data_IF_365469291609
#
_entry.id   IF_365469291609
#
_cell.length_a   1.000
_cell.length_b   1.000
_cell.length_c   1.000
_cell.angle_alpha   90.00
_cell.angle_beta   90.00
_cell.angle_gamma   90.00
#
_symmetry.space_group_name_H-M   'P 1'
#
loop_
_entity.id
_entity.type
_entity.pdbx_description
1 polymer ?
#
# COMPACT_ATOMS: atom_id res chain seq x y z
N UNK A 1 -9.87 -18.89 -7.59
CA UNK A 1 -8.45 -18.13 -7.58
C UNK A 1 -7.28 -19.15 -8.10
N UNK A 2 -7.60 -20.49 -7.64
CA UNK A 2 -6.26 -21.00 -8.17
C UNK A 2 -6.11 -20.89 -9.73
N UNK A 3 -7.23 -21.29 -10.36
CA UNK A 3 -7.42 -21.62 -11.85
C UNK A 3 -7.23 -19.74 -12.67
N UNK A 4 -7.84 -18.87 -11.82
CA UNK A 4 -7.58 -17.23 -12.50
C UNK A 4 -5.28 -17.30 -12.42
N UNK A 5 -4.72 -17.94 -12.07
CA UNK A 5 -3.90 -17.30 -11.75
C UNK A 5 -2.76 -18.03 -12.55
N UNK A 6 -3.04 -19.90 -12.96
CA UNK A 6 -2.43 -20.34 -13.57
C UNK A 6 -3.13 -20.26 -14.77
N UNK A 7 -3.98 -19.71 -15.36
CA UNK A 7 -3.93 -19.28 -16.47
C UNK A 7 -3.84 -17.71 -17.29
N UNK A 8 -3.34 -17.07 -16.62
CA UNK A 8 -2.38 -15.83 -17.01
C UNK A 8 -0.59 -16.82 -17.18
N UNK A 9 -0.46 -17.36 -18.67
CA UNK A 9 0.95 -17.94 -18.73
C UNK A 9 2.42 -16.36 -18.62
N UNK A 10 1.84 -14.81 -18.58
CA UNK A 10 2.40 -13.58 -18.72
C UNK A 10 2.82 -13.18 -17.35
N UNK A 11 2.58 -14.00 -16.18
CA UNK A 11 2.86 -12.89 -15.20
C UNK A 11 4.20 -13.93 -14.27
N UNK A 12 5.31 -13.48 -14.40
CA UNK A 12 6.68 -13.97 -14.12
C UNK A 12 6.86 -14.64 -13.06
N UNK A 13 6.42 -14.86 -11.74
CA UNK A 13 6.31 -14.95 -10.55
C UNK A 13 4.97 -15.63 -9.99
N UNK A 14 4.34 -16.17 -10.74
CA UNK A 14 3.05 -17.24 -9.83
C UNK A 14 3.34 -18.18 -8.80
N UNK A 15 4.50 -18.58 -8.35
CA UNK A 15 5.01 -19.59 -7.32
C UNK A 15 4.93 -18.49 -6.06
N UNK A 16 5.63 -17.77 -6.44
CA UNK A 16 5.87 -16.71 -5.00
C UNK A 16 4.63 -16.14 -4.83
N UNK A 17 3.31 -15.32 -5.64
CA UNK A 17 2.40 -14.93 -5.64
C UNK A 17 1.28 -16.17 -4.75
N UNK A 18 2.02 -17.90 -5.45
CA UNK A 18 1.22 -18.45 -4.42
C UNK A 18 1.50 -18.54 -2.71
N UNK A 19 2.77 -18.88 -2.64
CA UNK A 19 3.13 -18.86 -1.19
C UNK A 19 2.44 -17.36 -0.77
N UNK A 20 2.83 -16.27 -1.36
CA UNK A 20 2.25 -15.08 -0.01
C UNK A 20 0.68 -15.10 0.03
N UNK A 21 -0.12 -15.76 -0.91
CA UNK A 21 -1.34 -16.01 -0.82
C UNK A 21 -1.89 -17.11 0.17
N UNK A 22 -1.18 -18.16 0.15
CA UNK A 22 -1.03 -19.49 1.19
C UNK A 22 -0.78 -18.93 2.57
N UNK A 23 0.08 -18.27 2.71
CA UNK A 23 0.80 -17.62 3.89
C UNK A 23 -0.63 -16.43 4.43
N UNK A 24 -0.75 -15.95 3.93
CA UNK A 24 -2.08 -14.67 4.40
C UNK A 24 -3.37 -15.39 4.17
N UNK A 25 -3.88 -16.87 4.26
CA UNK A 25 -4.96 -17.86 4.22
C UNK A 25 -4.94 -18.34 5.81
N UNK A 26 -3.21 -18.79 5.90
CA UNK A 26 -3.00 -19.31 7.20
C UNK A 26 -3.44 -18.17 8.18
N UNK A 27 -3.06 -16.76 8.27
CA UNK A 27 -3.83 -16.03 9.23
C UNK A 27 -5.13 -15.74 9.39
N UNK A 28 -5.48 -15.93 10.74
CA UNK A 28 -6.89 -15.35 10.71
C UNK A 28 -7.15 -14.31 10.18
N UNK A 29 -8.32 -14.20 8.40
CA UNK A 29 -8.32 -13.27 7.94
C UNK A 29 -9.67 -13.52 7.09
N UNK A 30 -10.25 -12.77 7.43
CA UNK A 30 -12.24 -12.57 6.82
C UNK A 30 -11.56 -12.92 5.16
N UNK A 31 -12.82 -13.74 4.59
CA UNK A 31 -12.93 -14.08 3.48
C UNK A 31 -13.30 -12.61 2.47
N UNK A 32 -12.41 -12.04 1.64
CA UNK A 32 -12.95 -10.69 1.31
C UNK A 32 -14.17 -11.17 -0.05
N UNK A 33 -15.23 -10.48 0.64
CA UNK A 33 -16.41 -10.93 -0.56
C UNK A 33 -16.36 -10.76 -1.44
N UNK A 34 -16.48 -11.33 -2.70
CA UNK A 34 -17.08 -11.15 -4.22
C UNK A 34 -16.52 -8.95 -4.93
N UNK A 35 -15.19 -9.07 -4.48
CA UNK A 35 -14.21 -7.88 -5.58
C UNK A 35 -12.75 -8.88 -5.71
N UNK A 36 -12.84 -10.27 -6.53
CA UNK A 36 -12.12 -10.28 -7.35
C UNK A 36 -11.77 -9.97 -8.31
N UNK A 37 -12.51 -9.21 -8.86
CA UNK A 37 -12.08 -8.60 -10.18
C UNK A 37 -11.12 -7.82 -10.48
N UNK A 38 -11.50 -6.63 -8.89
CA UNK A 38 -10.72 -5.08 -8.86
C UNK A 38 -9.38 -5.54 -7.89
N UNK A 39 -9.02 -6.12 -7.43
CA UNK A 39 -7.73 -6.48 -6.51
C UNK A 39 -6.74 -5.96 -7.57
N UNK A 40 -6.78 -7.34 -8.80
CA UNK A 40 -5.72 -7.55 -9.53
C UNK A 40 -5.01 -6.29 -10.31
N UNK A 41 -5.97 -5.01 -10.60
CA UNK A 41 -6.01 -3.77 -11.27
C UNK A 41 -4.78 -2.47 -10.05
N UNK A 42 -5.46 -3.01 -9.03
CA UNK A 42 -4.53 -2.60 -8.26
C UNK A 42 -2.96 -2.71 -7.94
N UNK A 43 -2.50 -3.84 -8.93
CA UNK A 43 -0.99 -4.37 -8.32
C UNK A 43 -0.03 -3.00 -9.04
N UNK A 44 0.91 -2.63 -8.33
CA UNK A 44 2.18 -1.86 -9.10
C UNK A 44 2.98 -2.92 -9.46
N UNK A 45 3.67 -2.73 -10.97
CA UNK A 45 5.27 -3.03 -11.00
C UNK A 45 5.77 -2.43 -9.90
N UNK A 46 6.62 -3.30 -9.45
CA UNK A 46 7.81 -3.12 -8.77
C UNK A 46 9.27 -2.16 -9.54
N UNK A 47 9.46 -2.74 -10.35
CA UNK A 47 10.38 -1.77 -11.41
C UNK A 47 9.82 -2.00 -12.71
N UNK A 48 9.74 -0.95 -13.24
CA UNK A 48 9.55 -0.04 -14.67
C UNK A 48 11.19 0.52 -14.96
N UNK A 49 11.95 -0.02 -15.92
CA UNK A 49 12.69 0.28 -16.73
C UNK A 49 12.23 1.65 -17.63
N UNK A 50 11.35 1.68 -18.08
CA UNK A 50 10.95 2.99 -18.92
C UNK A 50 10.76 4.02 -18.16
N UNK A 51 10.25 3.99 -16.96
CA UNK A 51 9.78 5.33 -16.41
C UNK A 51 10.58 6.05 -15.14
N UNK A 52 11.84 5.12 -14.59
CA UNK A 52 12.26 5.27 -13.60
C UNK A 52 13.93 5.03 -13.45
N UNK A 53 14.69 6.16 -12.92
CA UNK A 53 15.73 5.67 -12.92
C UNK A 53 15.81 4.77 -11.83
N UNK A 54 17.27 3.70 -12.82
CA UNK A 54 17.74 2.78 -11.85
C UNK A 54 18.73 3.00 -11.31
N UNK A 55 18.54 2.96 -10.11
CA UNK A 55 19.32 3.07 -8.33
C UNK A 55 19.73 1.36 -8.59
N UNK A 56 20.80 1.10 -8.26
CA UNK A 56 21.20 -0.47 -7.85
C UNK A 56 21.53 0.05 -6.37
N UNK A 57 21.13 -1.39 -5.20
CA UNK A 57 21.04 -1.63 -3.93
C UNK A 57 22.45 -0.98 -3.23
N UNK A 58 23.44 -1.00 -3.86
CA UNK A 58 24.62 -0.47 -3.93
C UNK A 58 24.76 1.17 -3.84
N UNK A 59 24.81 1.73 -4.83
CA UNK A 59 24.41 3.00 -4.97
C UNK A 59 23.18 3.69 -3.90
N UNK A 60 22.22 3.09 -3.68
CA UNK A 60 20.87 3.42 -2.75
C UNK A 60 21.48 3.50 -1.06
N UNK A 61 22.68 2.51 -0.88
CA UNK A 61 23.11 2.97 0.42
C UNK A 61 24.62 3.85 0.83
N UNK A 62 25.02 3.55 -0.51
CA UNK A 62 26.12 4.51 -0.59
C UNK A 62 26.20 5.89 -1.05
N UNK A 63 25.25 6.74 -1.23
CA UNK A 63 24.67 7.79 -1.60
C UNK A 63 23.72 8.10 -0.28
N UNK A 64 23.37 7.48 0.66
CA UNK A 64 22.82 6.90 2.28
C UNK A 64 21.54 7.84 1.62
N UNK A 65 20.53 7.43 0.65
CA UNK A 65 19.55 7.88 0.03
C UNK A 65 18.02 7.97 1.35
N UNK A 66 17.74 6.26 1.59
CA UNK A 66 16.93 6.39 2.58
C UNK A 66 17.61 6.08 4.42
N UNK A 67 18.26 5.76 4.33
CA UNK A 67 18.99 5.42 5.67
C UNK A 67 20.67 6.09 5.50
N UNK A 68 21.11 6.58 6.71
CA UNK A 68 22.48 6.37 6.73
C UNK A 68 23.56 4.86 7.26
N UNK A 69 24.49 4.58 6.49
CA UNK A 69 25.32 3.83 6.74
C UNK A 69 26.10 3.27 8.27
N UNK A 70 26.23 4.47 8.90
CA UNK A 70 27.06 4.54 10.09
C UNK A 70 25.89 3.61 11.46
N UNK A 71 24.49 4.34 11.15
CA UNK A 71 23.67 3.68 12.38
C UNK A 71 22.45 3.31 12.04
N UNK A 72 22.17 2.69 10.32
CA UNK A 72 21.42 2.48 10.05
C UNK A 72 19.87 3.14 10.19
N UNK A 73 20.07 4.53 10.83
CA UNK A 73 18.43 5.28 10.87
C UNK A 73 18.50 6.28 9.69
N UNK A 74 17.56 6.87 9.50
CA UNK A 74 16.93 7.64 8.65
C UNK A 74 18.00 9.02 8.67
N UNK A 75 18.17 9.23 10.05
CA UNK A 75 18.64 10.28 10.49
C UNK A 75 20.03 10.50 9.73
N UNK A 76 20.34 12.28 9.23
CA UNK A 76 21.74 11.97 8.65
C UNK A 76 21.33 11.58 6.93
N UNK A 77 20.50 10.25 6.39
CA UNK A 77 19.58 10.55 4.78
C UNK A 77 19.36 11.15 4.11
N UNK A 78 19.23 11.26 2.92
CA UNK A 78 18.75 12.27 1.64
C UNK A 78 17.40 12.55 2.36
N UNK A 79 16.58 11.70 2.36
CA UNK A 79 15.03 11.13 3.08
C UNK A 79 15.01 11.92 4.29
N UNK A 80 16.06 12.14 5.60
CA UNK A 80 15.72 12.98 6.57
C UNK A 80 15.68 14.26 6.64
N UNK A 81 16.81 14.71 5.32
CA UNK A 81 17.13 16.30 4.76
C UNK A 81 16.06 16.56 3.84
N UNK A 82 15.34 15.33 3.31
CA UNK A 82 14.07 16.72 2.69
C UNK A 82 12.41 16.12 2.96
N UNK A 83 12.56 15.22 4.28
CA UNK A 83 11.23 15.30 4.81
C UNK A 83 10.93 15.90 5.69
N UNK A 84 10.08 17.20 4.61
CA UNK A 84 9.23 17.85 5.66
C UNK A 84 7.73 17.76 5.61
N UNK A 85 7.23 16.47 5.28
CA UNK A 85 6.57 16.03 5.11
C UNK A 85 5.33 16.30 6.47
N UNK A 86 3.93 16.33 6.22
CA UNK A 86 2.74 16.75 7.78
C UNK A 86 2.28 15.36 8.00
N UNK A 87 2.54 14.51 7.03
CA UNK A 87 1.39 13.22 7.29
C UNK A 87 1.96 11.93 7.17
N UNK A 88 2.03 11.22 7.54
CA UNK A 88 2.40 9.85 7.46
C UNK A 88 1.80 9.45 6.17
N UNK A 89 1.00 9.20 5.33
CA UNK A 89 1.28 8.80 3.66
C UNK A 89 2.02 9.62 2.84
N UNK A 90 1.81 10.91 3.29
CA UNK A 90 3.44 11.93 2.36
C UNK A 90 4.56 11.21 2.63
N UNK A 91 5.38 11.05 3.96
CA UNK A 91 6.69 10.42 4.16
C UNK A 91 6.47 9.15 3.08
N UNK A 92 5.52 8.06 2.77
CA UNK A 92 5.61 7.02 2.37
C UNK A 92 5.27 7.48 1.24
N UNK A 93 5.07 8.56 0.02
CA UNK A 93 5.11 8.97 -1.00
C UNK A 93 6.57 9.38 -1.69
N UNK A 94 7.03 10.10 -0.32
CA UNK A 94 7.97 10.75 -0.34
C UNK A 94 9.32 9.68 -0.33
N UNK A 95 9.11 9.02 0.62
CA UNK A 95 10.56 7.78 0.14
C UNK A 95 10.09 6.95 -1.18
N UNK A 96 8.86 6.90 -1.37
CA UNK A 96 8.73 6.21 -2.80
C UNK A 96 9.70 7.13 -4.07
N UNK A 97 9.06 8.22 -4.09
CA UNK A 97 9.69 9.24 -5.06
C UNK A 97 10.97 9.21 -5.11
N UNK A 98 11.69 9.20 -4.02
CA UNK A 98 13.39 8.88 -3.50
C UNK A 98 14.12 7.74 -4.32
N UNK A 99 13.22 6.62 -4.01
CA UNK A 99 13.50 5.26 -4.40
C UNK A 99 13.72 5.12 -6.15
N UNK A 100 12.31 5.46 -6.40
CA UNK A 100 11.88 5.78 -7.95
C UNK A 100 12.10 7.10 -8.54
N UNK A 101 13.37 7.97 -8.62
CA UNK A 101 13.24 8.78 -9.23
C UNK A 101 12.59 8.90 -10.92
N UNK A 102 12.31 10.18 -11.10
CA UNK A 102 11.52 9.71 -12.56
C UNK A 102 12.60 9.85 -13.42
N UNK A 103 12.62 9.51 -14.88
CA UNK A 103 12.75 9.32 -15.93
C UNK A 103 12.56 11.02 -17.14
N UNK A 104 11.37 10.80 -16.82
CA UNK A 104 10.83 12.11 -17.95
C UNK A 104 10.96 13.10 -17.69
N UNK A 105 11.50 13.83 -18.52
CA UNK A 105 11.93 15.27 -18.51
C UNK A 105 10.58 16.45 -18.19
N UNK A 106 9.62 15.95 -18.95
CA UNK A 106 7.95 16.52 -18.61
C UNK A 106 7.24 16.30 -17.22
N UNK A 107 7.86 15.24 -16.22
CA UNK A 107 7.16 14.93 -15.62
C UNK A 107 7.75 15.69 -14.15
N UNK A 108 9.19 15.21 -14.02
CA UNK A 108 10.48 16.24 -13.59
C UNK A 108 10.04 17.93 -13.51
N UNK A 109 9.89 18.47 -14.83
CA UNK A 109 9.42 19.84 -15.32
C UNK A 109 7.99 20.20 -14.33
N UNK A 110 7.36 19.12 -14.39
CA UNK A 110 5.86 19.75 -13.78
C UNK A 110 6.36 19.78 -11.95
N UNK A 111 6.98 18.49 -11.64
CA UNK A 111 7.18 18.70 -10.38
C UNK A 111 7.85 19.77 -9.81
N UNK A 112 8.96 20.36 -10.59
CA UNK A 112 9.46 21.35 -10.34
C UNK A 112 8.51 22.77 -10.36
N UNK A 113 7.85 22.68 -11.57
CA UNK A 113 6.70 24.31 -11.34
C UNK A 113 5.72 23.84 -10.68
N UNK A 114 5.28 23.17 -10.52
CA UNK A 114 4.43 23.10 -8.48
C UNK A 114 4.87 23.39 -7.57
N UNK A 115 6.33 22.93 -7.33
CA UNK A 115 7.16 23.44 -6.57
C UNK A 115 7.31 24.60 -6.37
N UNK A 116 7.84 25.56 -7.54
CA UNK A 116 7.73 26.98 -8.00
C UNK A 116 6.78 27.59 -7.63
N UNK A 117 5.98 27.12 -8.28
CA UNK A 117 4.05 28.12 -8.05
C UNK A 117 4.19 27.81 -6.19
N UNK A 118 3.85 26.89 -5.18
CA UNK A 118 3.76 26.86 -3.77
C UNK A 118 5.04 27.56 -3.03
N UNK A 119 6.32 28.05 -4.09
CA UNK A 119 7.35 28.65 -3.26
C UNK A 119 6.78 29.90 -3.69
N UNK A 120 6.37 31.01 -4.55
CA UNK A 120 6.45 31.99 -5.20
C UNK A 120 4.25 32.58 -5.09
N UNK A 121 3.89 31.67 -4.44
CA UNK A 121 2.27 32.12 -3.52
C UNK A 121 1.82 32.63 -2.42
N UNK A 122 1.88 34.25 -3.11
CA UNK A 122 1.56 35.43 -1.72
C UNK A 122 0.05 34.48 -1.03
N UNK A 123 -0.69 33.61 -1.37
CA UNK A 123 -1.66 33.28 -1.24
C UNK A 123 -1.86 32.64 0.34
N UNK A 124 -2.72 33.41 1.04
CA UNK A 124 -3.11 32.92 2.88
C UNK A 124 -3.81 31.52 2.57
N UNK A 125 -4.26 30.78 1.33
CA UNK A 125 -4.66 29.31 1.43
C UNK A 125 -4.14 28.35 1.46
N UNK A 126 -2.64 28.69 1.08
CA UNK A 126 -1.12 27.55 1.66
C UNK A 126 -1.29 27.35 3.24
N UNK A 127 -0.72 28.33 4.10
CA UNK A 127 -0.76 27.88 5.73
C UNK A 127 -2.23 27.84 6.32
N UNK A 128 -3.12 27.63 5.68
CA UNK A 128 -4.32 27.66 5.93
C UNK A 128 -4.39 25.36 5.47
N UNK A 129 -3.89 25.47 4.73
CA UNK A 129 -3.99 23.78 3.79
C UNK A 129 -3.12 22.88 4.93
N UNK A 130 -2.03 23.94 5.19
CA UNK A 130 -0.70 23.13 6.13
C UNK A 130 -1.07 23.02 7.48
N UNK A 131 -2.14 23.66 7.88
CA UNK A 131 -2.66 23.36 9.52
C UNK A 131 -3.57 22.32 9.43
N UNK A 132 -4.36 22.08 8.12
CA UNK A 132 -5.18 20.90 8.09
C UNK A 132 -4.72 19.44 7.85
N UNK A 133 -3.70 19.65 7.14
CA UNK A 133 -2.97 18.36 6.81
C UNK A 133 -2.08 17.83 7.92
N UNK A 134 -1.48 18.82 8.77
CA UNK A 134 -0.84 18.78 10.19
C UNK A 134 -1.73 18.01 11.30
N UNK A 135 -2.81 17.96 10.94
CA UNK A 135 -4.24 17.48 11.99
C UNK A 135 -4.52 16.00 11.71
N UNK A 136 -4.43 15.92 9.78
CA UNK A 136 -5.13 14.61 9.98
C UNK A 136 -4.32 13.13 10.14
N UNK A 137 -4.79 12.54 10.56
CA UNK A 137 -4.34 11.20 11.12
C UNK A 137 -3.74 10.26 9.68
N UNK A 138 -2.86 8.90 10.14
CA UNK A 138 -2.75 7.82 9.06
C UNK A 138 -4.07 7.16 8.26
N UNK A 139 -4.80 7.86 7.32
CA UNK A 139 -5.93 7.93 7.05
C UNK A 139 -5.93 6.42 5.87
N UNK A 140 -4.37 6.42 5.55
CA UNK A 140 -4.64 4.62 4.63
C UNK A 140 -4.74 3.97 5.30
N UNK A 141 -3.82 4.04 6.57
CA UNK A 141 -3.90 2.70 7.79
C UNK A 141 -4.93 2.98 8.14
N UNK A 142 -5.67 3.80 8.88
CA UNK A 142 -7.25 3.82 9.27
C UNK A 142 -8.36 3.22 8.08
N UNK A 143 -8.20 3.50 6.88
CA UNK A 143 -9.11 2.79 5.89
C UNK A 143 -8.73 1.39 5.63
N UNK A 144 -7.31 1.16 5.86
CA UNK A 144 -7.18 -0.42 5.64
C UNK A 144 -7.64 -0.82 7.29
N UNK A 145 -7.77 -0.73 7.90
CA UNK A 145 -8.16 -1.12 9.26
C UNK A 145 -9.48 -1.43 9.52
N UNK A 146 -10.12 -0.50 9.00
CA UNK A 146 -11.93 0.03 8.58
C UNK A 146 -12.29 -1.57 7.87
N UNK A 147 -11.67 -1.64 6.45
CA UNK A 147 -11.98 -2.25 5.81
C UNK A 147 -11.78 -3.53 5.88
N UNK A 148 -10.79 -4.28 6.69
CA UNK A 148 -10.91 -5.62 7.54
C UNK A 148 -11.42 -5.92 8.86
N UNK A 149 -11.84 -4.85 9.63
CA UNK A 149 -12.54 -4.98 10.36
C UNK A 149 -14.24 -5.28 9.67
N UNK A 150 -14.52 -4.64 8.77
CA UNK A 150 -16.01 -4.83 8.27
C UNK A 150 -15.79 -6.13 7.88
N UNK A 151 -14.48 -6.98 6.63
CA UNK A 151 -14.64 -8.19 6.60
C UNK A 151 -15.03 -9.12 7.52
N UNK A 152 -14.28 -9.16 8.53
CA UNK A 152 -14.38 -9.52 9.75
C UNK A 152 -15.82 -9.84 10.56
N UNK A 153 -16.32 -8.55 10.60
CA UNK A 153 -17.46 -8.81 11.12
C UNK A 153 -18.62 -9.50 10.24
N UNK A 154 -18.70 -9.60 8.93
CA UNK A 154 -19.22 -9.85 7.93
C UNK A 154 -19.42 -11.40 7.76
N UNK A 155 -17.48 -12.12 7.85
CA UNK A 155 -17.88 -13.14 8.29
C UNK A 155 -18.32 -14.61 9.82
N UNK A 156 -17.97 -13.36 10.69
CA UNK A 156 -18.43 -13.61 12.08
C UNK A 156 -19.97 -14.26 11.99
N UNK A 157 -20.80 -13.08 11.16
CA UNK A 157 -21.96 -13.50 11.04
C UNK A 157 -22.34 -14.97 9.95
N UNK A 158 -21.69 -14.99 9.08
CA UNK A 158 -21.59 -15.78 8.45
C UNK A 158 -21.52 -17.20 8.84
N UNK A 159 -20.59 -17.76 9.46
CA UNK A 159 -19.74 -18.57 9.99
C UNK A 159 -20.96 -18.77 11.39
N UNK A 160 -21.09 -17.83 11.97
CA UNK A 160 -22.34 -18.02 12.93
C UNK A 160 -23.57 -18.53 12.48
N UNK A 161 -24.40 -18.19 11.40
CA UNK A 161 -25.47 -18.70 10.49
C UNK A 161 -25.08 -19.81 9.93
N UNK A 162 -23.78 -21.13 9.68
CA UNK A 162 -23.71 -21.69 9.19
C UNK A 162 -23.60 -22.40 10.16
N UNK A 163 -22.88 -22.18 11.24
CA UNK A 163 -22.98 -23.11 12.68
C UNK A 163 -24.62 -23.06 12.82
N UNK A 164 -25.30 -22.50 12.95
CA UNK A 164 -26.76 -22.42 13.45
C UNK A 164 -27.53 -23.09 12.63
N UNK A 165 -27.49 -23.16 11.37
CA UNK A 165 -28.23 -23.63 10.81
C UNK A 165 -27.56 -25.27 10.54
N UNK A 166 -26.26 -25.95 10.83
CA UNK A 166 -25.38 -26.89 10.65
C UNK A 166 -26.20 -27.50 12.37
N UNK A 167 -26.32 -26.78 13.53
CA UNK A 167 -26.87 -26.99 14.70
C UNK A 167 -28.53 -27.12 14.48
N UNK A 168 -29.14 -26.69 14.00
CA UNK A 168 -30.59 -26.93 13.81
C UNK A 168 -30.71 -28.19 12.54
N UNK A 169 -30.25 -28.59 12.14
CA UNK A 169 -29.98 -29.66 11.20
C UNK A 169 -29.78 -31.09 11.45
N UNK A 170 -29.31 -31.22 12.41
CA UNK A 170 -28.48 -32.07 13.72
C UNK A 170 -29.91 -32.65 14.65
N UNK A 171 -30.04 -31.02 15.09
CA UNK A 171 -31.55 -30.97 16.02
C UNK A 171 -32.66 -32.05 15.54
N UNK A 172 -33.23 -32.21 14.11
CA UNK A 172 -34.15 -32.78 13.19
C UNK A 172 -33.44 -34.16 13.15
N UNK A 173 -32.43 -34.84 12.95
CA UNK A 173 -32.11 -35.92 13.00
C UNK A 173 -32.42 -36.89 13.95
N UNK A 174 -32.52 -36.53 15.19
CA UNK A 174 -32.83 -37.04 16.29
C UNK A 174 -33.92 -38.22 16.62
N UNK A 175 -34.91 -37.52 15.92
CA UNK A 175 -36.53 -37.83 16.06
C UNK A 175 -37.10 -38.60 14.83
N UNK A 176 -36.33 -39.77 14.11
CA UNK A 176 -37.12 -40.85 12.98
C UNK A 176 -36.47 -42.17 13.53
#
# INVERSE_FOLDING_TARGET
MTEFILRNEKAPYPTAVRIIIDFYRDMPHPAVGNQEKDVCSSFKQLSSDSDHMQLNAATMKNLEILCNQTTGSVKGSLLWVLDHTQTPFGKRLLRKWMSQSLKSVIDIQAQQEAVAEILCSESSVLPSLQSLLTRLPDLERGLCSIYQKNTLRLWAAITLHSLWTNIVTCSNCESS
#
